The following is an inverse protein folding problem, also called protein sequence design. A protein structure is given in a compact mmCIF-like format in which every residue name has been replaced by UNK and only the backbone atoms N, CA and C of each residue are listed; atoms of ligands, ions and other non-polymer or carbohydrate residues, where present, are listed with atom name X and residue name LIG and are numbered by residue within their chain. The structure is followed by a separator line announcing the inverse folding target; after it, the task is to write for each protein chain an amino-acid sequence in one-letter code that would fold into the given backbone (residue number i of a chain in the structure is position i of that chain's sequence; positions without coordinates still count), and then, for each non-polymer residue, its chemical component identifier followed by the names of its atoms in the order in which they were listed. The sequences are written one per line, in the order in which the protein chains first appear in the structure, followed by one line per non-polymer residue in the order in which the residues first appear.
data_IF_403915956846
#
_entry.id   IF_403915956846
#
_cell.length_a   1.000
_cell.length_b   1.000
_cell.length_c   1.000
_cell.angle_alpha   90.00
_cell.angle_beta   90.00
_cell.angle_gamma   90.00
#
_symmetry.space_group_name_H-M   'P 1'
#
loop_
_entity.id
_entity.type
_entity.pdbx_description
1 polymer ?
#
# COMPACT_ATOMS: atom_id res chain seq x y z
N UNK A 1 16.89 -0.69 -3.09
CA UNK A 1 15.58 -0.91 -3.23
C UNK A 1 14.97 -1.71 -2.22
N UNK A 2 13.96 -1.31 -0.96
CA UNK A 2 13.40 -2.30 -0.34
C UNK A 2 11.52 -2.54 -0.49
N UNK A 3 11.20 -3.86 -1.21
CA UNK A 3 10.07 -3.72 -1.17
C UNK A 3 9.98 -4.77 -2.85
N UNK A 4 8.29 -4.58 -3.14
CA UNK A 4 7.89 -5.03 -4.75
C UNK A 4 8.78 -5.04 -5.59
N UNK A 5 9.43 -5.62 -6.29
CA UNK A 5 9.64 -5.91 -7.83
C UNK A 5 8.67 -5.94 -8.87
N UNK A 6 8.24 -7.08 -9.12
CA UNK A 6 7.33 -7.53 -9.67
C UNK A 6 7.87 -7.60 -11.42
N UNK A 7 8.92 -7.53 -11.60
CA UNK A 7 9.24 -7.02 -13.01
C UNK A 7 10.06 -8.79 -13.51
N UNK A 8 9.99 -9.39 -12.83
CA UNK A 8 10.79 -10.69 -12.98
C UNK A 8 11.04 -11.61 -11.75
N UNK A 9 11.23 -12.95 -12.13
CA UNK A 9 11.57 -13.60 -10.62
C UNK A 9 12.61 -14.55 -10.36
N UNK A 10 13.33 -14.10 -11.79
CA UNK A 10 14.99 -14.83 -11.92
C UNK A 10 16.16 -14.04 -11.30
N UNK A 11 17.04 -14.55 -10.84
CA UNK A 11 18.11 -14.04 -10.42
C UNK A 11 18.57 -12.83 -11.77
N UNK A 12 18.76 -13.10 -12.34
CA UNK A 12 18.74 -12.42 -14.18
C UNK A 12 18.02 -11.21 -14.31
N UNK A 13 16.95 -11.56 -13.56
CA UNK A 13 15.70 -10.43 -13.74
C UNK A 13 15.55 -9.67 -12.28
N UNK A 14 16.68 -9.89 -11.19
CA UNK A 14 16.70 -9.34 -9.88
C UNK A 14 16.73 -7.69 -10.17
N UNK A 15 16.36 -7.33 -9.00
CA UNK A 15 16.67 -5.48 -9.15
C UNK A 15 18.07 -5.04 -9.26
N UNK A 16 18.78 -6.37 -8.35
CA UNK A 16 20.74 -5.99 -8.80
C UNK A 16 20.81 -5.67 -10.22
N UNK A 17 20.66 -7.35 -10.77
CA UNK A 17 21.08 -7.20 -12.52
C UNK A 17 20.58 -5.86 -12.95
N UNK A 18 19.37 -4.99 -12.51
CA UNK A 18 18.68 -3.84 -13.09
C UNK A 18 19.50 -2.06 -12.55
N UNK A 19 20.49 -2.55 -11.90
CA UNK A 19 21.52 -1.42 -11.65
C UNK A 19 21.02 -1.01 -9.83
N UNK A 20 19.96 -1.79 -9.33
CA UNK A 20 20.20 -1.71 -7.61
C UNK A 20 21.48 -2.13 -6.87
N UNK A 21 22.46 -1.25 -6.44
CA UNK A 21 23.83 -2.13 -5.24
C UNK A 21 23.54 -2.81 -4.59
N UNK A 22 21.97 -2.35 -3.95
CA UNK A 22 21.69 -3.00 -3.00
C UNK A 22 19.82 -2.87 -2.97
N UNK A 23 19.27 -4.27 -2.63
CA UNK A 23 18.01 -4.89 -2.75
C UNK A 23 17.61 -5.60 -2.00
N UNK A 24 16.48 -6.00 -1.68
CA UNK A 24 15.66 -6.97 -1.15
C UNK A 24 14.05 -6.68 -1.53
N UNK A 25 14.14 -7.62 -2.57
CA UNK A 25 12.35 -7.60 -3.23
C UNK A 25 11.59 -9.11 -3.14
N UNK A 26 10.23 -8.90 -3.00
CA UNK A 26 9.62 -10.61 -3.38
C UNK A 26 9.24 -10.56 -4.47
N UNK A 27 9.42 -11.61 -4.50
CA UNK A 27 9.32 -12.44 -6.35
C UNK A 27 7.81 -12.22 -6.03
N UNK A 28 7.31 -12.73 -5.20
CA UNK A 28 5.70 -13.18 -4.69
C UNK A 28 5.60 -13.17 -3.24
N UNK A 29 4.72 -12.75 -2.41
CA UNK A 29 4.62 -12.78 -0.88
C UNK A 29 3.29 -12.70 -0.21
N UNK A 30 3.06 -13.48 0.57
CA UNK A 30 2.03 -13.11 1.95
C UNK A 30 3.12 -12.47 2.95
N UNK A 31 1.84 -11.35 3.52
CA UNK A 31 2.67 -10.53 4.27
C UNK A 31 3.06 -10.74 5.44
N UNK A 32 2.80 -12.05 6.16
CA UNK A 32 3.27 -12.73 7.12
C UNK A 32 4.31 -13.74 6.90
N UNK A 33 4.81 -13.86 5.36
CA UNK A 33 5.74 -15.18 5.39
C UNK A 33 4.84 -16.98 4.99
N UNK A 34 3.49 -16.72 5.59
CA UNK A 34 2.98 -17.89 5.56
C UNK A 34 2.72 -18.95 4.40
N UNK A 35 3.21 -19.95 4.55
CA UNK A 35 2.95 -20.74 3.27
C UNK A 35 2.10 -21.83 3.48
N UNK A 36 0.70 -22.41 3.06
CA UNK A 36 0.23 -23.63 3.52
C UNK A 36 0.95 -24.51 2.95
N UNK A 37 0.47 -25.78 3.78
CA UNK A 37 1.26 -27.07 3.30
C UNK A 37 0.45 -28.13 1.99
N UNK A 38 1.20 -27.83 1.37
CA UNK A 38 0.65 -27.87 -0.21
C UNK A 38 1.02 -29.50 -0.56
N UNK A 39 0.19 -30.04 -1.33
CA UNK A 39 0.36 -31.45 -1.75
C UNK A 39 1.36 -31.13 -3.34
N UNK A 40 1.76 -31.63 -3.60
CA UNK A 40 3.48 -31.71 -4.61
C UNK A 40 2.46 -31.87 -5.71
N UNK A 41 1.60 -33.26 -5.79
CA UNK A 41 1.33 -33.87 -7.04
C UNK A 41 0.11 -33.32 -7.29
N UNK A 42 -0.30 -32.39 -7.23
CA UNK A 42 -1.61 -31.42 -7.84
C UNK A 42 -0.57 -30.21 -8.19
N UNK A 43 -1.43 -29.82 -9.64
CA UNK A 43 -1.22 -28.64 -10.37
C UNK A 43 -1.46 -27.13 -8.94
N UNK A 44 -0.95 -26.47 -8.87
CA UNK A 44 -1.00 -24.94 -7.98
C UNK A 44 -1.79 -24.83 -8.88
N UNK A 45 -3.02 -24.36 -7.97
CA UNK A 45 -3.67 -23.50 -7.28
C UNK A 45 -3.80 -21.67 -7.57
N UNK A 46 -4.63 -20.84 -8.05
CA UNK A 46 -4.20 -19.53 -8.17
C UNK A 46 -3.38 -19.06 -6.89
N UNK A 47 -4.01 -19.22 -5.85
CA UNK A 47 -3.08 -18.62 -4.40
C UNK A 47 -1.97 -19.44 -4.06
N UNK A 48 -2.38 -20.34 -4.13
CA UNK A 48 -0.49 -21.27 -4.30
C UNK A 48 0.24 -20.91 -4.93
N UNK A 49 0.02 -20.37 -6.68
CA UNK A 49 0.65 -19.53 -6.80
C UNK A 49 1.98 -18.22 -6.44
N UNK A 50 0.69 -17.43 -5.92
CA UNK A 50 0.75 -16.37 -5.73
C UNK A 50 0.75 -15.92 -3.94
N UNK A 51 0.65 -16.87 -3.09
CA UNK A 51 1.39 -16.28 -1.80
C UNK A 51 2.67 -16.73 -1.67
N UNK A 52 3.21 -17.78 -2.48
CA UNK A 52 4.80 -18.08 -1.94
C UNK A 52 5.44 -17.48 -1.81
N UNK A 53 6.35 -17.01 0.07
CA UNK A 53 6.98 -15.99 0.11
C UNK A 53 8.33 -16.19 -0.22
N UNK A 54 8.69 -15.88 -1.56
CA UNK A 54 10.03 -15.77 -2.31
C UNK A 54 10.63 -14.48 -2.15
N UNK A 55 11.45 -14.28 -2.05
CA UNK A 55 12.63 -12.73 -1.77
C UNK A 55 13.73 -13.21 -2.11
N UNK A 56 14.61 -11.67 -3.20
CA UNK A 56 15.57 -11.99 -3.31
C UNK A 56 16.74 -11.03 -2.61
N UNK A 57 17.24 -11.13 -1.97
CA UNK A 57 18.11 -10.34 -1.77
C UNK A 57 19.52 -9.96 -2.79
N UNK A 58 19.52 -8.94 -3.55
CA UNK A 58 20.71 -9.08 -4.06
C UNK A 58 20.65 -9.65 -5.40
N UNK A 59 20.71 -10.76 -6.00
CA UNK A 59 20.73 -11.65 -6.90
C UNK A 59 20.91 -13.31 -6.69
N UNK A 60 20.89 -13.36 -4.93
CA UNK A 60 20.35 -14.71 -4.00
C UNK A 60 18.95 -14.38 -3.64
N UNK A 61 18.59 -15.66 -3.78
CA UNK A 61 17.46 -16.13 -2.73
C UNK A 61 17.55 -16.39 -1.74
N UNK A 62 15.96 -15.69 -0.88
CA UNK A 62 16.25 -15.76 0.72
C UNK A 62 15.76 -17.03 1.08
N UNK A 63 16.66 -17.73 1.60
CA UNK A 63 15.60 -19.34 1.77
C UNK A 63 14.95 -19.36 3.36
N UNK A 64 15.24 -17.97 4.32
CA UNK A 64 14.55 -18.18 5.12
C UNK A 64 14.29 -16.76 5.61
N UNK A 65 12.95 -16.54 5.94
CA UNK A 65 12.56 -14.82 6.37
C UNK A 65 12.65 -15.16 8.42
N UNK A 66 12.93 -13.96 8.63
CA UNK A 66 13.16 -14.01 10.24
C UNK A 66 11.99 -14.60 10.09
N UNK A 67 11.81 -14.85 11.75
CA UNK A 67 10.63 -14.94 13.05
C UNK A 67 9.74 -13.55 12.68
N UNK A 68 8.32 -13.84 13.01
CA UNK A 68 7.72 -12.58 12.99
C UNK A 68 7.75 -11.79 11.63
N UNK A 69 8.12 -12.24 10.52
CA UNK A 69 7.80 -11.52 9.24
C UNK A 69 6.90 -10.86 8.85
N UNK A 70 6.96 -9.61 8.97
CA UNK A 70 5.71 -8.79 8.52
C UNK A 70 5.90 -7.54 7.64
N UNK A 71 5.80 -7.82 6.32
CA UNK A 71 6.28 -7.05 4.97
C UNK A 71 5.94 -5.63 5.10
N UNK A 72 4.73 -5.74 5.98
CA UNK A 72 4.42 -4.20 6.08
C UNK A 72 5.40 -2.90 7.10
N UNK A 73 5.82 -3.85 7.43
CA UNK A 73 7.01 -3.21 8.31
C UNK A 73 8.37 -3.33 7.70
N UNK A 74 8.79 -4.55 7.52
CA UNK A 74 9.76 -5.26 7.00
C UNK A 74 10.58 -4.45 5.95
N UNK A 75 9.98 -3.53 4.88
CA UNK A 75 11.05 -3.14 3.88
C UNK A 75 11.15 -1.67 4.29
N UNK A 76 10.40 -1.06 4.56
CA UNK A 76 11.20 -0.04 5.59
C UNK A 76 11.88 0.24 6.70
N UNK A 77 12.34 -0.79 7.65
CA UNK A 77 13.61 -1.25 8.60
C UNK A 77 14.45 -1.28 7.63
N UNK A 78 14.53 -2.37 6.38
CA UNK A 78 15.23 -2.83 5.58
C UNK A 78 15.87 -1.45 4.83
N UNK A 79 15.03 -0.13 4.47
CA UNK A 79 15.75 0.60 3.89
C UNK A 79 16.49 1.16 4.78
N UNK A 80 15.97 1.54 6.58
CA UNK A 80 16.96 2.35 6.86
C UNK A 80 17.94 1.16 7.18
N UNK A 81 18.23 0.25 7.33
CA UNK A 81 19.53 -0.25 7.48
C UNK A 81 20.48 -0.01 6.13
N UNK A 82 19.64 -0.01 5.17
CA UNK A 82 20.32 0.61 3.61
C UNK A 82 20.82 2.29 3.83
N UNK A 83 19.99 3.03 4.66
CA UNK A 83 20.66 4.26 4.45
C UNK A 83 21.26 4.58 5.66
N UNK A 84 21.36 3.61 6.73
CA UNK A 84 22.52 3.97 7.90
C UNK A 84 23.63 3.50 7.83
N UNK A 85 23.68 2.58 6.51
CA UNK A 85 24.80 2.05 6.20
C UNK A 85 26.11 3.07 5.25
N UNK A 86 24.74 3.28 4.32
CA UNK A 86 25.37 4.74 3.27
C UNK A 86 25.96 5.77 3.70
N UNK A 87 25.13 5.91 4.85
CA UNK A 87 26.20 7.18 5.88
C UNK A 87 27.20 6.96 6.04
N UNK A 88 27.57 5.89 6.52
CA UNK A 88 28.88 5.38 6.58
C UNK A 88 30.15 5.26 5.49
N UNK A 89 29.82 5.85 4.30
CA UNK A 89 30.60 5.81 3.40
C UNK A 89 30.85 7.50 3.49
N UNK A 90 32.03 7.68 3.47
CA UNK A 90 32.78 9.02 4.19
C UNK A 90 33.39 10.22 3.49
N UNK A 91 32.57 9.73 2.38
CA UNK A 91 32.10 11.16 0.52
C UNK A 91 31.56 12.18 0.77
N UNK A 92 31.79 13.23 1.26
CA UNK A 92 31.45 14.49 1.45
C UNK A 92 30.57 15.23 0.27
N UNK A 93 31.13 14.11 -1.22
CA UNK A 93 30.01 14.49 -2.17
C UNK A 93 29.61 13.35 -2.41
N UNK A 94 29.21 12.26 -2.18
CA UNK A 94 28.97 11.14 -2.62
C UNK A 94 27.83 10.73 -3.48
N UNK A 95 27.85 9.77 -4.20
CA UNK A 95 27.03 9.92 -5.83
C UNK A 95 25.66 10.02 -5.30
N UNK A 96 24.65 10.52 -6.37
CA UNK A 96 23.61 10.85 -5.81
C UNK A 96 23.03 9.57 -5.88
N UNK A 97 22.27 9.19 -4.69
CA UNK A 97 21.71 8.29 -4.17
C UNK A 97 19.86 8.37 -4.98
N UNK A 98 19.48 7.14 -5.18
CA UNK A 98 18.58 6.69 -5.89
C UNK A 98 17.90 5.65 -4.85
N UNK A 99 16.81 5.89 -3.98
CA UNK A 99 15.80 4.76 -2.69
C UNK A 99 14.29 4.77 -3.63
N UNK A 100 14.65 3.37 -3.88
CA UNK A 100 13.22 3.06 -4.25
C UNK A 100 12.77 1.92 -3.05
N UNK A 101 11.47 2.47 -2.29
CA UNK A 101 10.78 1.71 -0.90
C UNK A 101 9.43 1.67 -1.33
N UNK A 102 9.25 0.59 -2.17
CA UNK A 102 8.16 -0.06 -3.17
C UNK A 102 7.22 -1.28 -1.84
N UNK A 103 6.35 -0.75 -1.03
CA UNK A 103 5.82 -1.51 -0.21
C UNK A 103 4.67 -2.09 -0.79
N UNK A 104 4.44 -3.81 -0.69
CA UNK A 104 3.58 -4.71 -0.68
C UNK A 104 2.01 -3.89 -0.11
N UNK A 105 2.37 -3.35 0.81
CA UNK A 105 0.63 -3.19 1.43
C UNK A 105 0.28 -1.95 0.58
N UNK A 106 -0.97 -1.23 0.29
CA UNK A 106 -2.01 -2.31 1.08
C UNK A 106 -2.67 -3.08 0.57
N UNK A 107 -1.94 -4.19 -0.42
CA UNK A 107 -2.44 -5.22 -0.85
C UNK A 107 -2.96 -6.29 -0.04
N UNK A 108 -3.47 -7.59 -0.48
CA UNK A 108 -4.26 -8.60 0.42
C UNK A 108 -3.21 -8.96 1.45
N UNK A 109 -4.09 -9.59 2.15
CA UNK A 109 -3.45 -9.66 3.57
C UNK A 109 -3.26 -8.99 5.02
N UNK A 110 -4.44 -8.07 5.45
CA UNK A 110 -4.64 -6.79 6.12
C UNK A 110 -4.37 -6.95 7.42
N UNK A 111 -3.83 -6.21 8.21
CA UNK A 111 -3.50 -5.90 9.55
C UNK A 111 -4.24 -4.52 10.22
N UNK A 112 -4.96 -4.92 11.50
CA UNK A 112 -5.09 -3.93 12.30
C UNK A 112 -6.57 -3.49 12.97
N UNK A 113 -7.18 -3.59 14.10
CA UNK A 113 -8.49 -3.16 14.58
C UNK A 113 -8.58 -1.80 15.13
N UNK A 114 -7.48 -0.80 14.60
CA UNK A 114 -8.10 0.81 15.67
C UNK A 114 -8.82 1.63 14.84
N UNK A 115 -9.48 1.41 13.70
CA UNK A 115 -10.08 2.09 13.08
C UNK A 115 -12.21 1.52 12.86
N UNK A 116 -12.84 2.46 12.75
CA UNK A 116 -14.28 1.86 12.85
C UNK A 116 -14.83 2.39 11.73
N UNK A 117 -15.48 1.38 10.76
CA UNK A 117 -16.01 1.71 9.23
C UNK A 117 -17.57 0.77 9.61
N UNK A 118 -17.99 1.46 10.45
CA UNK A 118 -19.42 0.65 10.63
C UNK A 118 -20.93 1.16 10.16
N UNK A 119 -20.56 2.23 9.64
CA UNK A 119 -21.35 2.99 8.88
C UNK A 119 -21.14 2.59 7.18
N UNK A 120 -20.74 1.98 6.38
CA UNK A 120 -20.45 1.45 5.20
C UNK A 120 -20.19 1.81 4.22
N UNK A 121 -19.65 1.97 3.07
CA UNK A 121 -18.83 2.67 1.92
C UNK A 121 -19.49 3.69 1.22
N UNK A 122 -20.95 3.36 1.54
CA UNK A 122 -21.30 4.45 0.78
C UNK A 122 -21.47 5.62 1.88
N UNK A 123 -21.51 5.74 3.02
CA UNK A 123 -21.45 6.77 4.10
C UNK A 123 -19.66 7.37 4.01
N UNK A 124 -19.00 6.58 3.78
CA UNK A 124 -16.96 6.81 3.44
C UNK A 124 -16.80 7.63 2.13
N UNK A 125 -17.62 7.09 1.10
CA UNK A 125 -17.63 7.98 -0.49
C UNK A 125 -18.13 9.22 0.31
N UNK A 126 -19.58 9.25 0.63
CA UNK A 126 -19.69 11.30 0.94
C UNK A 126 -18.70 11.81 1.81
N UNK A 127 -18.29 11.25 2.90
CA UNK A 127 -17.26 11.63 3.93
C UNK A 127 -16.29 11.81 2.86
N UNK A 128 -15.35 11.61 1.91
CA UNK A 128 -14.25 11.39 1.06
C UNK A 128 -14.41 12.69 0.48
N UNK A 129 -15.72 12.62 -0.87
CA UNK A 129 -16.36 13.69 -1.67
C UNK A 129 -16.55 14.96 -0.91
N UNK A 130 -16.93 15.16 0.46
CA UNK A 130 -16.76 16.47 0.97
C UNK A 130 -15.78 16.69 1.37
N UNK A 131 -14.67 16.06 2.19
CA UNK A 131 -12.72 16.34 2.45
C UNK A 131 -12.89 16.81 0.91
N UNK A 132 -12.38 15.84 0.16
CA UNK A 132 -11.78 16.30 -1.07
C UNK A 132 -12.11 17.57 -2.06
N UNK A 133 -14.05 18.18 -1.64
CA UNK A 133 -13.81 19.42 -1.88
C UNK A 133 -13.49 20.69 -1.17
N UNK A 134 -13.57 20.26 0.19
CA UNK A 134 -12.73 21.09 1.24
C UNK A 134 -11.71 21.38 0.99
N UNK A 135 -10.79 20.47 0.46
CA UNK A 135 -9.41 20.79 0.38
C UNK A 135 -9.03 20.85 -1.55
N UNK A 136 -9.77 21.41 -2.08
CA UNK A 136 -9.88 22.00 -3.12
C UNK A 136 -8.87 20.55 -4.16
N UNK A 137 -9.53 19.38 -4.06
CA UNK A 137 -8.86 18.66 -4.75
C UNK A 137 -9.55 17.98 -5.35
N UNK A 138 -10.61 18.46 -6.09
CA UNK A 138 -12.08 18.17 -7.01
C UNK A 138 -12.94 19.55 -7.18
N UNK A 139 -13.40 19.37 -7.93
CA UNK A 139 -14.79 21.10 -8.19
C UNK A 139 -15.81 20.96 -7.08
N UNK A 140 -16.16 21.99 -6.61
CA UNK A 140 -17.01 22.06 -5.78
C UNK A 140 -18.48 21.39 -6.05
N UNK A 141 -18.39 21.23 -7.69
CA UNK A 141 -19.95 21.34 -8.26
C UNK A 141 -19.66 19.51 -9.10
N UNK A 142 -18.77 19.07 -8.63
CA UNK A 142 -18.38 17.80 -9.11
C UNK A 142 -19.34 16.61 -8.82
N UNK A 143 -19.91 16.38 -10.07
CA UNK A 143 -20.65 15.01 -9.52
C UNK A 143 -19.97 13.81 -9.74
N UNK A 144 -19.88 12.63 -8.70
CA UNK A 144 -19.46 11.51 -8.88
C UNK A 144 -20.00 10.80 -9.85
N UNK A 145 -19.21 9.50 -10.50
CA UNK A 145 -19.94 9.06 -10.65
C UNK A 145 -20.40 7.74 -9.92
N UNK A 146 -22.00 7.34 -10.53
CA UNK A 146 -23.02 6.31 -9.80
C UNK A 146 -22.44 4.89 -9.71
N UNK A 147 -22.14 4.68 -8.11
CA UNK A 147 -21.12 3.29 -7.55
C UNK A 147 -22.23 2.21 -8.43
N UNK A 148 -21.65 1.54 -8.96
CA UNK A 148 -22.31 0.02 -8.94
C UNK A 148 -21.49 -1.09 -8.94
N UNK A 149 -21.66 -1.72 -7.67
CA UNK A 149 -20.71 -3.34 -7.78
C UNK A 149 -21.65 -3.52 -8.34
N UNK A 150 -21.39 -4.86 -9.29
CA UNK A 150 -22.36 -5.85 -10.06
C UNK A 150 -22.00 -7.18 -8.64
N UNK A 151 -23.20 -7.66 -8.67
CA UNK A 151 -23.02 -8.67 -8.20
C UNK A 151 -23.16 -8.85 -5.88
N UNK A 152 -22.90 -7.82 -6.01
CA UNK A 152 -22.56 -6.86 -4.68
C UNK A 152 -23.88 -6.44 -3.88
N UNK A 153 -24.37 -6.81 -3.26
CA UNK A 153 -25.62 -6.34 -2.24
C UNK A 153 -25.62 -4.84 -1.51
N UNK A 154 -25.95 -3.65 -1.71
CA UNK A 154 -26.11 -2.86 -0.54
C UNK A 154 -26.01 -2.75 0.36
N UNK A 155 -24.91 -1.75 1.21
CA UNK A 155 -24.70 -2.16 3.05
C UNK A 155 -26.05 -2.31 4.03
N UNK A 156 -27.33 -1.71 3.24
CA UNK A 156 -28.52 -1.65 3.75
C UNK A 156 -28.80 -3.45 4.06
N UNK A 157 -28.63 -3.99 2.90
CA UNK A 157 -29.12 -5.37 2.28
C UNK A 157 -28.50 -6.26 3.24
N UNK A 158 -27.55 -6.20 4.01
CA UNK A 158 -26.45 -7.20 4.05
C UNK A 158 -26.62 -7.50 5.53
N UNK A 159 -26.42 -8.36 6.00
CA UNK A 159 -26.82 -9.00 7.42
C UNK A 159 -25.78 -8.17 8.50
N UNK A 160 -25.48 -8.63 9.88
CA UNK A 160 -24.65 -8.00 10.92
C UNK A 160 -23.67 -8.56 10.74
N UNK A 161 -23.22 -9.97 10.28
CA UNK A 161 -22.57 -10.99 10.61
C UNK A 161 -21.81 -9.85 8.91
N UNK A 162 -22.61 -10.56 7.66
CA UNK A 162 -21.63 -9.69 6.84
C UNK A 162 -21.54 -7.74 7.00
N UNK A 163 -21.76 -7.28 7.57
CA UNK A 163 -21.41 -5.62 7.86
C UNK A 163 -20.06 -5.83 8.73
N UNK A 164 -20.28 -7.24 9.39
CA UNK A 164 -19.02 -6.60 10.82
C UNK A 164 -17.52 -7.52 10.01
N UNK A 165 -17.70 -8.11 9.25
CA UNK A 165 -17.02 -8.74 7.86
C UNK A 165 -15.60 -7.66 7.21
N UNK A 166 -17.08 -6.84 6.88
CA UNK A 166 -16.46 -6.01 5.62
C UNK A 166 -16.10 -4.73 6.47
N UNK A 167 -16.74 -4.31 7.55
CA UNK A 167 -16.22 -3.13 8.06
C UNK A 167 -14.60 -3.56 8.73
N UNK A 168 -14.41 -4.90 8.83
CA UNK A 168 -12.96 -5.01 9.44
C UNK A 168 -12.09 -5.22 8.66
N UNK A 169 -12.52 -5.62 7.12
CA UNK A 169 -11.72 -5.66 5.89
C UNK A 169 -11.34 -4.63 5.61
N UNK A 170 -11.83 -3.17 5.94
CA UNK A 170 -11.57 -1.59 5.93
C UNK A 170 -10.86 -1.37 6.77
N UNK A 171 -11.27 -1.70 8.02
CA UNK A 171 -10.32 -1.36 9.12
C UNK A 171 -8.85 -2.39 9.04
N UNK A 172 -8.99 -3.29 8.52
CA UNK A 172 -7.49 -4.10 8.39
C UNK A 172 -6.79 -2.77 7.04
N UNK A 173 -7.24 -2.72 6.27
CA UNK A 173 -6.53 -1.47 5.13
C UNK A 173 -6.25 -0.80 5.64
N UNK A 174 -7.01 -0.20 6.66
CA UNK A 174 -6.54 0.86 6.88
C UNK A 174 -5.35 1.42 7.79
N UNK A 175 -4.86 0.07 8.72
CA UNK A 175 -4.37 -0.49 9.39
C UNK A 175 -2.61 -0.57 8.73
N UNK A 176 -2.89 -1.23 7.53
CA UNK A 176 -1.93 -0.95 6.70
C UNK A 176 -1.27 0.09 5.84
N UNK A 177 -2.58 1.10 5.79
CA UNK A 177 -2.04 2.44 5.47
C UNK A 177 -1.48 2.95 6.12
N UNK A 178 -1.55 3.33 7.26
CA UNK A 178 -1.05 3.46 8.23
C UNK A 178 0.60 2.71 8.44
N UNK A 179 1.07 2.03 8.42
CA UNK A 179 1.75 0.94 8.21
C UNK A 179 3.14 1.63 7.01
N UNK A 180 2.25 2.52 5.96
CA UNK A 180 2.95 2.70 5.20
C UNK A 180 3.61 3.69 5.33
N UNK A 181 2.32 4.52 6.42
CA UNK A 181 2.88 6.48 7.07
C UNK A 181 4.16 5.94 7.63
N UNK A 182 3.96 4.79 8.35
CA UNK A 182 5.05 4.99 9.54
C UNK A 182 6.40 4.67 8.80
N UNK A 183 6.17 3.53 8.16
CA UNK A 183 7.98 3.65 7.54
C UNK A 183 7.97 4.44 6.57
N UNK A 184 7.41 5.57 5.78
CA UNK A 184 7.93 7.08 4.92
C UNK A 184 8.56 7.92 6.07
N UNK A 185 7.87 7.82 7.25
CA UNK A 185 8.20 8.73 8.36
C UNK A 185 9.66 8.49 8.87
N UNK A 186 9.78 6.85 9.13
CA UNK A 186 11.11 6.52 9.64
C UNK A 186 12.28 6.84 8.46
N UNK A 187 12.08 6.78 7.31
CA UNK A 187 13.20 7.08 6.29
C UNK A 187 12.70 8.46 6.00
N UNK A 188 12.18 9.63 6.12
CA UNK A 188 12.36 10.60 6.06
C UNK A 188 13.36 11.36 7.27
N UNK A 189 12.96 10.62 8.30
CA UNK A 189 13.53 10.97 9.62
C UNK A 189 14.93 10.56 9.96
N UNK A 190 15.60 9.26 9.40
CA UNK A 190 16.50 9.11 9.30
C UNK A 190 17.30 9.67 8.10
N UNK A 191 16.82 10.55 7.14
CA UNK A 191 17.71 11.14 5.71
C UNK A 191 17.38 12.81 6.76
N UNK A 192 16.64 13.21 7.62
CA UNK A 192 16.77 14.11 8.23
C UNK A 192 17.58 14.01 10.00
N UNK A 193 18.15 13.21 10.33
CA UNK A 193 19.37 12.79 10.63
C UNK A 193 20.58 12.63 10.23
N UNK A 194 20.68 13.11 9.15
CA UNK A 194 21.80 12.90 8.58
C UNK A 194 22.22 13.80 7.47
N UNK A 195 21.30 14.97 7.67
CA UNK A 195 21.21 16.62 7.12
C UNK A 195 21.31 16.11 5.06
N UNK A 196 20.28 14.99 5.06
CA UNK A 196 20.68 14.98 3.74
C UNK A 196 18.54 15.40 2.89
N UNK A 197 17.88 15.35 3.97
CA UNK A 197 16.35 15.85 3.74
C UNK A 197 16.23 16.99 2.83
N UNK A 198 17.22 17.51 3.28
CA UNK A 198 16.84 19.05 2.21
C UNK A 198 17.07 19.33 1.09
N UNK A 199 18.23 17.93 0.53
CA UNK A 199 18.59 17.92 -0.60
C UNK A 199 17.92 16.43 -0.84
N UNK A 200 16.85 15.98 -0.80
CA UNK A 200 16.29 14.94 -1.07
C UNK A 200 15.13 15.25 -2.17
N UNK A 201 14.59 15.12 -2.83
CA UNK A 201 13.68 14.93 -4.04
C UNK A 201 12.95 13.83 -3.91
N UNK A 202 11.63 13.78 -2.82
CA UNK A 202 10.27 12.74 -2.69
C UNK A 202 9.31 12.82 -3.85
N UNK A 203 8.98 11.73 -4.09
CA UNK A 203 8.03 11.16 -4.58
C UNK A 203 7.26 10.24 -3.98
N UNK A 204 5.71 10.48 -3.78
CA UNK A 204 5.03 9.60 -3.25
C UNK A 204 3.65 9.26 -4.16
N UNK A 205 3.93 7.83 -4.71
CA UNK A 205 2.72 7.29 -5.36
C UNK A 205 1.94 6.13 -5.50
N UNK A 206 0.80 5.94 -5.80
CA UNK A 206 0.03 4.50 -5.92
C UNK A 206 0.71 3.67 -7.42
N UNK A 207 0.69 2.54 -7.43
CA UNK A 207 1.10 1.87 -8.74
C UNK A 207 -0.29 2.16 -9.59
N UNK A 208 -1.56 2.13 -9.03
CA UNK A 208 -2.73 1.93 -9.67
C UNK A 208 -3.79 2.63 -8.90
N UNK A 209 -5.14 2.43 -9.81
CA UNK A 209 -6.36 3.11 -8.68
C UNK A 209 -6.46 2.32 -7.91
N UNK A 210 -7.88 2.24 -6.69
CA UNK A 210 -8.02 1.58 -5.69
C UNK A 210 -8.73 0.22 -5.96
N UNK A 211 -8.10 -1.16 -5.81
CA UNK A 211 -8.65 -2.60 -6.46
C UNK A 211 -9.60 -2.67 -5.59
N UNK A 212 -10.86 -3.49 -6.71
CA UNK A 212 -12.21 -3.43 -6.11
C UNK A 212 -12.51 -5.02 -6.85
N UNK A 213 -11.76 -5.92 -7.56
CA UNK A 213 -12.06 -7.24 -8.05
C UNK A 213 -12.39 -7.90 -6.99
N UNK A 214 -13.99 -8.38 -7.05
CA UNK A 214 -14.38 -9.69 -6.65
C UNK A 214 -13.73 -10.50 -7.06
N UNK A 215 -12.33 -11.01 -6.70
CA UNK A 215 -11.72 -12.59 -7.14
C UNK A 215 -12.84 -14.25 -7.16
N UNK A 216 -13.42 -13.91 -6.36
CA UNK A 216 -14.28 -15.05 -5.99
C UNK A 216 -15.54 -14.73 -7.81
N UNK A 217 -15.73 -13.65 -8.03
CA UNK A 217 -16.96 -13.31 -8.96
C UNK A 217 -15.95 -13.89 -10.82
N UNK A 218 -14.42 -14.44 -10.86
CA UNK A 218 -13.72 -14.63 -11.60
C UNK A 218 -13.86 -16.16 -11.85
N UNK A 219 -14.51 -16.59 -13.22
CA UNK A 219 -14.64 -17.93 -13.14
C UNK A 219 -13.57 -19.16 -13.14
N UNK A 220 -12.33 -18.37 -13.38
CA UNK A 220 -11.34 -18.87 -13.67
C UNK A 220 -10.54 -19.51 -11.95
N UNK A 221 -11.09 -18.55 -11.13
CA UNK A 221 -10.56 -18.33 -9.84
C UNK A 221 -11.90 -18.80 -8.72
N UNK A 222 -13.46 -18.92 -9.55
CA UNK A 222 -13.94 -18.90 -7.99
C UNK A 222 -13.82 -20.44 -7.68
N UNK A 223 -13.84 -21.59 -8.47
CA UNK A 223 -13.80 -22.83 -7.44
C UNK A 223 -12.72 -23.12 -6.49
N UNK A 224 -11.44 -22.78 -6.62
CA UNK A 224 -10.31 -23.07 -5.93
C UNK A 224 -9.80 -21.93 -5.00
N UNK A 225 -10.22 -20.72 -5.16
CA UNK A 225 -9.87 -19.95 -4.39
C UNK A 225 -10.71 -20.28 -2.81
N UNK A 226 -11.53 -20.01 -2.71
CA UNK A 226 -13.23 -19.90 -1.37
C UNK A 226 -12.37 -21.47 -0.34
N UNK A 227 -12.33 -22.97 -1.49
CA UNK A 227 -11.93 -23.78 -1.06
C UNK A 227 -10.92 -23.79 -0.35
N UNK A 228 -9.48 -22.97 -0.54
CA UNK A 228 -8.76 -23.41 -0.18
C UNK A 228 -8.31 -22.29 0.68
N UNK A 229 -9.12 -21.22 1.08
CA UNK A 229 -9.34 -19.92 2.38
C UNK A 229 -9.43 -20.51 3.55
N UNK A 230 -10.99 -21.74 2.95
CA UNK A 230 -11.63 -22.33 4.02
C UNK A 230 -10.65 -23.28 4.97
N UNK A 231 -9.88 -23.93 4.05
CA UNK A 231 -8.70 -25.16 4.49
C UNK A 231 -7.69 -24.20 5.47
N UNK A 232 -6.90 -23.18 4.57
CA UNK A 232 -5.57 -22.75 5.15
C UNK A 232 -6.04 -21.75 6.13
N UNK A 233 -6.97 -20.94 6.47
CA UNK A 233 -6.96 -19.35 6.75
C UNK A 233 -7.84 -19.43 7.86
N UNK A 234 -7.58 -18.96 8.43
CA UNK A 234 -8.81 -18.39 10.04
C UNK A 234 -9.52 -17.03 9.28
N UNK A 235 -10.43 -17.08 9.02
CA UNK A 235 -11.68 -15.56 8.21
C UNK A 235 -12.13 -15.25 9.50
N UNK A 236 -12.02 -16.03 10.75
CA UNK A 236 -13.36 -15.55 11.75
C UNK A 236 -13.15 -14.35 12.50
N UNK A 237 -14.12 -13.66 12.71
CA UNK A 237 -14.07 -12.05 13.29
C UNK A 237 -13.32 -12.25 14.37
N UNK A 238 -13.01 -12.97 15.55
CA UNK A 238 -12.20 -12.89 16.64
C UNK A 238 -10.97 -13.47 16.45
N UNK A 239 -10.39 -13.77 15.23
CA UNK A 239 -9.29 -14.30 14.38
C UNK A 239 -8.09 -12.41 14.90
N UNK A 240 -7.32 -12.34 15.20
CA UNK A 240 -6.93 -10.76 15.90
C UNK A 240 -6.35 -9.93 14.08
N UNK A 241 -6.12 -10.88 13.55
CA UNK A 241 -5.71 -10.33 12.21
C UNK A 241 -6.09 -11.71 11.18
N UNK A 242 -7.34 -11.74 10.86
CA UNK A 242 -8.18 -12.47 9.88
C UNK A 242 -6.80 -12.68 8.54
N UNK A 243 -6.44 -13.41 7.94
CA UNK A 243 -6.16 -13.55 6.85
C UNK A 243 -7.29 -13.48 6.02
N UNK A 244 -7.52 -11.99 5.73
CA UNK A 244 -8.38 -11.26 4.77
C UNK A 244 -7.96 -11.55 3.55
N UNK A 245 -8.07 -13.18 3.27
CA UNK A 245 -8.22 -13.26 1.29
C UNK A 245 -9.17 -12.60 1.29
N UNK A 246 -10.13 -11.47 1.28
CA UNK A 246 -11.31 -11.18 0.11
C UNK A 246 -12.40 -11.87 -0.13
N UNK A 247 -12.81 -12.09 1.34
CA UNK A 247 -14.18 -13.16 1.07
C UNK A 247 -15.23 -12.12 1.34
N UNK A 248 -14.74 -10.62 2.05
CA UNK A 248 -15.83 -9.64 2.51
C UNK A 248 -15.52 -8.63 0.73
N UNK A 249 -16.68 -8.37 0.33
CA UNK A 249 -16.39 -7.54 -0.93
C UNK A 249 -16.25 -6.29 -1.04
N UNK A 250 -14.72 -5.87 -1.28
CA UNK A 250 -14.17 -4.82 -1.34
C UNK A 250 -14.50 -4.02 -2.57
N UNK A 251 -14.86 -4.41 -3.04
CA UNK A 251 -15.56 -4.03 -4.88
C UNK A 251 -16.44 -2.55 -4.05
N UNK A 252 -17.47 -2.55 -3.21
CA UNK A 252 -18.32 -1.35 -2.79
C UNK A 252 -17.22 -0.29 -2.15
N UNK A 253 -16.10 -0.90 -1.53
CA UNK A 253 -15.43 0.12 -0.67
C UNK A 253 -14.60 0.57 -1.77
N UNK A 254 -14.48 -0.17 -3.02
CA UNK A 254 -13.25 0.71 -3.94
C UNK A 254 -14.21 1.33 -4.96
N UNK A 255 -15.13 0.97 -5.34
CA UNK A 255 -15.96 1.77 -6.06
C UNK A 255 -16.65 3.77 -5.38
N UNK A 256 -16.82 3.05 -4.65
CA UNK A 256 -17.02 4.15 -4.24
C UNK A 256 -15.91 5.39 -3.63
N UNK A 257 -14.50 5.04 -3.58
CA UNK A 257 -13.36 5.24 -3.26
C UNK A 257 -12.38 5.88 -4.93
N UNK A 258 -13.01 5.70 -5.90
CA UNK A 258 -12.18 6.24 -7.78
C UNK A 258 -12.74 7.64 -8.13
N UNK A 259 -11.95 8.12 -7.89
CA UNK A 259 -11.87 9.81 -8.84
C UNK A 259 -12.39 9.19 -10.22
N UNK A 260 -13.38 10.15 -10.64
CA UNK A 260 -14.03 10.10 -12.36
C UNK A 260 -12.76 9.71 -13.59
N UNK A 261 -11.57 10.08 -13.39
CA UNK A 261 -10.43 9.98 -14.08
C UNK A 261 -9.60 8.58 -14.57
N UNK A 262 -10.14 7.76 -13.45
CA UNK A 262 -9.16 6.15 -13.53
C UNK A 262 -9.85 5.33 -14.72
N UNK A 263 -10.93 5.59 -15.14
CA UNK A 263 -11.28 5.03 -16.74
C UNK A 263 -11.12 5.86 -18.29
N UNK A 264 -10.28 7.11 -17.87
CA UNK A 264 -10.26 8.14 -19.18
C UNK A 264 -9.42 9.35 -18.75
N UNK A 265 -7.87 8.70 -18.98
CA UNK A 265 -6.66 9.77 -19.27
C UNK A 265 -5.53 9.08 -19.49
N UNK A 266 -4.86 8.34 -20.87
CA UNK A 266 -3.54 8.43 -21.31
C UNK A 266 -3.77 10.19 -21.95
N UNK A 267 -2.71 10.96 -21.17
CA UNK A 267 -2.28 12.09 -21.90
C UNK A 267 -0.74 12.36 -20.55
N UNK A 268 0.40 11.96 -21.24
CA UNK A 268 1.16 12.66 -21.12
C UNK A 268 1.25 14.01 -20.83
N UNK A 269 1.43 14.70 -19.69
CA UNK A 269 1.64 16.47 -19.57
C UNK A 269 3.58 16.16 -19.11
N UNK A 270 3.63 16.93 -20.27
CA UNK A 270 5.51 17.43 -19.96
C UNK A 270 5.27 18.89 -19.15
N UNK A 271 5.76 19.10 -18.50
CA UNK A 271 6.22 20.47 -17.49
C UNK A 271 7.87 20.88 -18.33
N UNK A 272 7.48 21.99 -19.00
CA UNK A 272 8.86 22.89 -19.53
C UNK A 272 9.46 23.21 -18.64
N UNK A 273 10.55 23.41 -17.99
CA UNK A 273 11.46 24.52 -17.31
C UNK A 273 11.30 26.06 -17.85
N UNK A 274 10.70 26.77 -17.18
CA UNK A 274 11.09 28.17 -17.82
C UNK A 274 12.27 28.46 -16.16
N UNK A 275 13.39 28.70 -16.39
CA UNK A 275 14.32 29.83 -15.84
C UNK A 275 13.50 31.07 -15.24
N UNK A 276 13.77 31.17 -14.14
CA UNK A 276 13.83 32.66 -13.51
C UNK A 276 14.51 32.92 -12.18
N UNK A 277 15.06 33.49 -12.05
CA UNK A 277 15.77 33.75 -10.24
C UNK A 277 15.08 34.30 -9.88
N UNK A 278 15.98 34.16 -8.22
CA UNK A 278 15.66 34.98 -7.56
C UNK A 278 14.73 35.03 -6.45
N UNK A 279 13.86 34.33 -5.84
CA UNK A 279 13.76 33.88 -4.21
C UNK A 279 13.86 33.05 -3.55
N UNK A 280 14.88 33.15 -2.81
CA UNK A 280 15.13 32.11 -1.40
C UNK A 280 14.08 31.34 -0.97
N UNK A 281 13.31 30.30 -1.14
CA UNK A 281 12.16 29.82 -0.21
C UNK A 281 13.39 28.84 0.85
N UNK A 282 13.32 29.85 2.32
CA UNK A 282 13.33 28.80 2.90
C UNK A 282 12.96 27.72 3.55
N UNK A 283 13.22 26.30 3.59
CA UNK A 283 12.23 25.36 3.34
C UNK A 283 11.99 25.11 5.23
N UNK A 284 10.88 24.86 5.26
CA UNK A 284 10.11 24.86 6.64
C UNK A 284 11.05 23.66 7.43
N UNK A 285 11.24 24.18 8.78
CA UNK A 285 11.69 22.55 9.49
C UNK A 285 10.95 21.98 10.04
N UNK A 286 10.84 20.61 10.01
CA UNK A 286 10.49 19.23 9.76
C UNK A 286 8.96 18.97 9.50
N UNK A 287 8.63 17.80 9.25
CA UNK A 287 7.53 17.77 8.46
C UNK A 287 6.47 17.73 8.89
N UNK A 288 6.27 18.14 10.13
CA UNK A 288 5.10 19.28 10.64
C UNK A 288 4.96 20.70 10.42
N UNK A 289 5.61 20.77 9.03
CA UNK A 289 5.59 22.17 8.67
C UNK A 289 5.33 21.82 7.06
N UNK A 290 5.03 20.92 6.82
CA UNK A 290 5.09 20.87 4.86
C UNK A 290 3.70 20.76 5.05
N UNK A 291 2.90 20.42 6.42
CA UNK A 291 1.37 20.35 6.09
C UNK A 291 0.84 22.18 6.50
N UNK A 292 1.76 22.95 6.96
CA UNK A 292 1.30 24.47 7.35
C UNK A 292 1.16 25.42 6.21
N UNK A 293 1.76 25.46 5.02
CA UNK A 293 2.37 26.32 4.49
C UNK A 293 1.58 25.70 2.53
N UNK A 294 1.70 24.53 2.66
CA UNK A 294 1.30 23.66 1.22
C UNK A 294 -0.29 23.23 1.53
N UNK A 295 -1.10 23.56 2.19
CA UNK A 295 -2.84 22.70 2.26
C UNK A 295 -2.64 21.39 2.36
N UNK A 296 -1.81 20.99 2.43
CA UNK A 296 -1.49 19.27 3.04
C UNK A 296 -1.51 19.50 4.46
N UNK A 297 -2.24 17.74 4.93
CA UNK A 297 -2.74 17.68 6.02
C UNK A 297 -1.09 17.31 7.05
N UNK A 298 -1.36 17.87 8.17
CA UNK A 298 -0.48 17.53 9.39
C UNK A 298 -0.58 15.97 9.57
N UNK A 299 0.09 15.03 10.36
CA UNK A 299 0.17 13.77 10.86
C UNK A 299 -0.68 13.76 11.83
N UNK A 300 -1.32 15.18 12.73
CA UNK A 300 -2.05 15.17 13.89
C UNK A 300 -3.57 15.10 13.26
N UNK A 301 -3.54 15.58 11.92
CA UNK A 301 -5.02 15.42 11.96
C UNK A 301 -5.52 13.90 11.16
N UNK A 302 -4.42 13.11 11.25
CA UNK A 302 -4.64 12.20 11.15
C UNK A 302 -5.27 10.92 12.05
N UNK A 303 -4.36 11.56 13.22
CA UNK A 303 -4.51 10.61 14.73
C UNK A 303 -6.01 11.52 15.35
N UNK A 304 -7.16 12.11 14.54
CA UNK A 304 -8.23 12.41 14.73
C UNK A 304 -9.57 11.91 13.94
N UNK A 305 -9.22 10.92 13.47
CA UNK A 305 -9.98 9.99 12.80
C UNK A 305 -10.90 11.16 11.77
N UNK A 306 -10.91 12.54 11.37
CA UNK A 306 -11.81 12.98 10.62
C UNK A 306 -11.57 12.75 8.88
N UNK A 307 -10.15 12.48 8.71
CA UNK A 307 -9.88 11.82 7.56
C UNK A 307 -10.17 10.17 7.20
N UNK A 308 -10.46 9.48 8.19
CA UNK A 308 -10.91 8.12 8.02
C UNK A 308 -12.50 8.34 8.56
N UNK A 309 -12.94 8.77 8.79
CA UNK A 309 -14.15 9.06 9.73
C UNK A 309 -15.14 10.03 8.80
#
# INVERSE_FOLDING_TARGET
MSGKWHLGLTPERSPYQRGFKRSFAPARSNHFAYTPELNEEQPRRFLEATSIPLHMEGDKYVTELLEGWRSFNRYGDIMLKYLKEWKGLKDKRGPALLCLLSPTAPHWFLLAPQYVYDDGSGALHLRRLKQLKKFGLVPQDVKPHPVSAEDSPEWEDITPEQKARSARTMECFAGMVECIDSNVDKVLDCLESIGKLDNTFACFMSDNGAEGAAYEAYTIVQTTVMEHLKQYYNNSLKHPAPTYTRTAKLSTWVVNHSPPSSQAAKRASTIRSSSEAGKRVVAPRSARAIGRRCGFLSPKDLRNGSFLT
#
